data_IF_717330026265
#
_entry.id   IF_717330026265
#
_cell.length_a   1.000
_cell.length_b   1.000
_cell.length_c   1.000
_cell.angle_alpha   90.00
_cell.angle_beta   90.00
_cell.angle_gamma   90.00
#
_symmetry.space_group_name_H-M   'P 1'
#
loop_
_entity.id
_entity.type
_entity.pdbx_description
1 polymer ?
#
# COMPACT_ATOMS: atom_id res chain seq x y z
N UNK A 1 5.02 31.35 -16.78
CA UNK A 1 4.20 30.66 -16.39
C UNK A 1 4.25 30.15 -14.64
N UNK A 2 3.57 30.31 -13.76
CA UNK A 2 4.05 29.97 -12.52
C UNK A 2 3.87 28.28 -12.72
N UNK A 3 5.71 27.40 -12.06
CA UNK A 3 5.37 25.94 -12.29
C UNK A 3 4.51 25.10 -11.39
N UNK A 4 3.67 24.01 -12.19
CA UNK A 4 2.84 23.50 -11.34
C UNK A 4 4.28 22.19 -10.59
N UNK A 5 3.86 22.33 -9.05
CA UNK A 5 5.13 21.13 -9.05
C UNK A 5 3.84 20.40 -7.77
N UNK A 6 4.68 19.15 -7.50
CA UNK A 6 3.59 18.52 -7.00
C UNK A 6 4.62 17.33 -6.39
N UNK A 7 4.80 16.93 -4.86
CA UNK A 7 5.40 16.09 -4.14
C UNK A 7 5.26 14.50 -3.58
N UNK A 8 5.56 13.65 -3.77
CA UNK A 8 5.33 12.26 -2.79
C UNK A 8 6.58 11.78 -2.79
N UNK A 9 6.09 11.47 -1.37
CA UNK A 9 7.45 10.47 -0.61
C UNK A 9 7.10 8.96 -0.25
N UNK A 10 8.04 8.22 -0.25
CA UNK A 10 7.94 7.21 -0.10
C UNK A 10 9.41 6.50 1.28
N UNK A 11 8.99 5.44 1.96
CA UNK A 11 9.37 5.04 2.99
C UNK A 11 10.13 3.48 2.66
N UNK A 12 10.97 3.32 3.24
CA UNK A 12 12.03 1.21 3.17
C UNK A 12 11.00 0.78 4.07
N UNK A 13 11.34 -0.69 4.10
CA UNK A 13 10.30 -1.35 4.43
C UNK A 13 11.05 -1.26 6.26
N UNK A 14 12.43 -0.78 6.46
CA UNK A 14 12.75 -0.43 8.13
C UNK A 14 12.96 0.79 8.19
N UNK A 15 11.49 1.37 7.82
CA UNK A 15 10.68 2.38 8.87
C UNK A 15 9.81 2.03 10.11
N UNK A 16 10.24 3.01 10.99
CA UNK A 16 9.10 2.04 11.96
C UNK A 16 7.72 1.64 12.09
N UNK A 17 7.04 2.65 10.83
CA UNK A 17 5.77 2.63 10.59
C UNK A 17 5.64 1.35 9.74
N UNK A 18 6.58 0.83 9.02
CA UNK A 18 6.58 0.23 7.84
C UNK A 18 6.91 -1.41 8.31
N UNK A 19 7.77 -1.22 9.30
CA UNK A 19 8.14 -2.56 10.59
C UNK A 19 6.55 -3.16 11.35
N UNK A 20 6.05 -2.00 11.45
CA UNK A 20 4.40 -2.33 11.84
C UNK A 20 3.72 -3.10 10.97
N UNK A 21 3.46 -2.50 9.99
CA UNK A 21 2.89 -2.99 8.71
C UNK A 21 3.19 -3.92 8.42
N UNK A 22 4.46 -4.41 8.28
CA UNK A 22 4.71 -5.95 7.63
C UNK A 22 4.82 -6.85 9.12
N UNK A 23 5.36 -6.60 9.93
CA UNK A 23 4.86 -7.63 11.37
C UNK A 23 2.91 -7.85 11.51
N UNK A 24 1.91 -7.17 11.00
CA UNK A 24 0.43 -7.33 10.76
C UNK A 24 0.18 -8.17 9.98
N UNK A 25 0.41 -7.74 8.84
CA UNK A 25 0.61 -8.32 7.59
C UNK A 25 0.95 -9.63 7.46
N UNK A 26 2.05 -9.92 8.04
CA UNK A 26 2.66 -11.41 8.35
C UNK A 26 1.93 -12.32 9.00
N UNK A 27 1.35 -11.72 10.12
CA UNK A 27 0.25 -12.54 10.75
C UNK A 27 -0.60 -12.87 9.97
N UNK A 28 -1.36 -11.99 9.27
CA UNK A 28 -2.38 -12.00 8.77
C UNK A 28 -2.52 -12.99 7.50
N UNK A 29 -0.57 -12.82 6.73
CA UNK A 29 -0.79 -14.04 5.85
C UNK A 29 -1.04 -15.55 6.42
N UNK A 30 0.47 -15.69 8.03
CA UNK A 30 0.34 -16.92 8.28
C UNK A 30 -0.79 -17.37 8.78
N UNK A 31 -2.20 -16.47 9.44
CA UNK A 31 -3.87 -16.77 9.36
C UNK A 31 -4.00 -17.37 8.15
N UNK A 32 -4.08 -16.64 6.79
CA UNK A 32 -4.86 -17.24 5.56
C UNK A 32 -4.55 -18.46 5.17
N UNK A 33 -3.01 -18.94 5.77
CA UNK A 33 -2.28 -20.01 4.78
C UNK A 33 -3.04 -21.13 5.23
N UNK A 34 -3.38 -21.16 6.50
CA UNK A 34 -4.03 -21.92 7.56
C UNK A 34 -5.70 -21.95 7.87
N UNK A 35 -6.19 -20.74 7.51
CA UNK A 35 -7.40 -20.57 7.92
C UNK A 35 -7.98 -19.32 7.20
N UNK A 36 -8.24 -19.58 5.95
CA UNK A 36 -8.94 -18.39 4.95
C UNK A 36 -10.13 -17.82 5.32
N UNK A 37 -10.85 -18.31 6.40
CA UNK A 37 -12.12 -17.79 6.90
C UNK A 37 -11.73 -16.70 7.83
N UNK A 38 -10.44 -16.51 8.53
CA UNK A 38 -9.77 -15.87 9.90
C UNK A 38 -10.20 -14.45 9.48
N UNK A 39 -10.85 -14.28 10.73
CA UNK A 39 -11.39 -12.38 11.11
C UNK A 39 -10.13 -11.89 11.72
N UNK A 40 -9.24 -11.07 11.05
CA UNK A 40 -8.04 -10.02 11.78
C UNK A 40 -8.40 -8.73 11.74
N UNK A 41 -8.13 -7.94 12.84
CA UNK A 41 -7.58 -6.43 12.73
C UNK A 41 -6.42 -6.46 13.78
N UNK A 42 -5.38 -6.77 13.31
CA UNK A 42 -3.78 -6.93 13.84
C UNK A 42 -3.54 -5.60 13.76
N UNK A 43 -3.03 -5.08 15.00
CA UNK A 43 -2.18 -3.89 14.75
C UNK A 43 -1.07 -3.91 15.55
N UNK A 44 0.43 -3.41 15.36
CA UNK A 44 1.47 -3.36 15.92
C UNK A 44 1.95 -2.05 16.24
N UNK A 45 2.75 -1.99 17.08
CA UNK A 45 3.50 -1.19 17.98
C UNK A 45 4.88 -1.46 17.56
N UNK A 46 5.71 -0.44 17.61
CA UNK A 46 7.40 -0.77 17.86
C UNK A 46 8.21 0.58 18.52
N UNK A 47 9.27 0.52 19.43
CA UNK A 47 9.93 1.41 19.78
C UNK A 47 11.15 0.63 20.04
N UNK A 48 11.92 1.91 20.66
CA UNK A 48 13.35 0.91 21.35
C UNK A 48 13.75 -0.79 21.64
N UNK A 49 13.82 -1.45 21.35
CA UNK A 49 14.19 -2.41 21.50
C UNK A 49 12.54 -3.41 21.91
N UNK A 50 11.80 -2.51 21.43
CA UNK A 50 10.10 -3.57 21.65
C UNK A 50 9.09 -3.76 20.71
N UNK A 51 8.50 -4.64 20.23
CA UNK A 51 7.37 -5.25 19.51
C UNK A 51 6.36 -5.24 20.03
N UNK A 52 5.05 -5.00 20.07
CA UNK A 52 3.93 -5.13 20.67
C UNK A 52 2.74 -5.69 19.78
N UNK A 53 2.50 -6.46 19.36
CA UNK A 53 1.09 -7.05 18.73
C UNK A 53 -0.37 -6.96 19.48
N UNK A 54 -0.90 -5.68 19.08
CA UNK A 54 -2.82 -6.28 19.40
C UNK A 54 -3.81 -6.49 18.52
N UNK A 55 -5.03 -5.98 19.26
CA UNK A 55 -6.13 -6.35 18.26
C UNK A 55 -6.94 -7.81 18.33
N UNK A 56 -7.74 -7.43 17.24
CA UNK A 56 -8.79 -8.49 17.86
C UNK A 56 -8.57 -9.84 16.58
N UNK A 57 -8.14 -11.14 17.01
CA UNK A 57 -7.97 -12.08 15.80
C UNK A 57 -9.35 -13.48 16.13
N UNK A 58 -10.00 -13.97 15.21
CA UNK A 58 -10.83 -15.23 15.39
C UNK A 58 -10.43 -15.97 14.66
N UNK A 59 -9.83 -16.82 14.81
CA UNK A 59 -9.04 -18.16 14.05
C UNK A 59 -9.10 -19.26 14.34
N UNK A 60 -8.97 -20.22 13.42
CA UNK A 60 -8.93 -22.10 13.83
C UNK A 60 -7.14 -22.17 13.82
N UNK A 61 -6.33 -20.69 13.00
CA UNK A 61 -4.90 -21.11 12.94
C UNK A 61 -4.55 -21.55 14.14
N UNK A 62 -3.17 -21.88 14.35
CA UNK A 62 -2.09 -22.20 15.24
C UNK A 62 -0.78 -21.23 14.88
N UNK A 63 -0.84 -19.87 15.79
CA UNK A 63 0.45 -19.65 15.28
C UNK A 63 1.92 -19.35 16.73
N UNK A 64 2.64 -19.73 16.30
CA UNK A 64 3.59 -18.87 16.53
C UNK A 64 3.92 -17.84 16.83
N UNK A 65 3.44 -16.63 17.06
CA UNK A 65 3.20 -14.95 16.79
C UNK A 65 4.58 -14.52 17.17
N UNK A 66 5.35 -14.72 18.36
CA UNK A 66 6.90 -14.52 18.41
C UNK A 66 7.93 -14.55 17.38
N UNK A 67 7.49 -15.85 16.54
CA UNK A 67 8.59 -16.42 15.81
C UNK A 67 8.08 -15.38 14.23
N UNK A 68 6.53 -15.34 14.06
CA UNK A 68 6.21 -14.50 13.05
C UNK A 68 7.07 -12.86 13.19
N UNK A 69 6.99 -12.55 14.23
CA UNK A 69 7.37 -10.85 14.61
C UNK A 69 9.06 -11.36 13.83
N UNK A 70 9.84 -12.18 15.42
CA UNK A 70 11.12 -11.88 14.66
C UNK A 70 12.03 -12.40 13.39
N UNK A 71 11.06 -13.51 12.70
CA UNK A 71 11.38 -13.70 11.61
C UNK A 71 11.00 -12.48 10.12
N UNK A 72 10.06 -11.78 10.48
CA UNK A 72 9.54 -10.44 9.88
C UNK A 72 10.82 -9.37 10.26
N UNK A 73 11.13 -9.17 11.59
CA UNK A 73 12.15 -8.29 11.59
C UNK A 73 13.46 -8.64 11.09
N UNK A 74 13.62 -9.96 10.63
CA UNK A 74 15.13 -10.25 10.76
C UNK A 74 14.89 -10.11 8.94
N UNK A 75 13.98 -10.65 8.11
CA UNK A 75 13.96 -10.37 6.91
C UNK A 75 14.29 -8.49 6.26
N UNK A 76 13.39 -7.98 7.21
CA UNK A 76 14.06 -6.01 7.27
C UNK A 76 15.51 -5.93 7.42
N UNK A 77 15.83 -6.92 7.84
CA UNK A 77 17.25 -6.31 7.89
C UNK A 77 17.79 -5.72 9.58
N UNK A 78 17.22 -6.00 10.14
CA UNK A 78 17.43 -5.38 12.20
C UNK A 78 17.87 -7.23 12.71
N UNK A 79 19.32 -7.42 12.59
CA UNK A 79 20.39 -8.09 12.81
C UNK A 79 20.93 -8.26 13.94
N UNK A 80 21.47 -6.67 13.88
CA UNK A 80 22.72 -6.45 14.85
C UNK A 80 22.08 -5.65 16.09
N UNK A 81 22.66 -6.11 17.33
CA UNK A 81 22.32 -5.43 18.83
C UNK A 81 22.85 -3.88 18.83
N UNK A 82 23.94 -3.42 18.40
CA UNK A 82 24.34 -2.30 17.78
C UNK A 82 23.09 -1.36 16.70
N UNK A 83 22.34 -1.74 16.20
CA UNK A 83 21.28 -0.79 15.73
C UNK A 83 20.21 -0.26 16.74
N UNK A 84 20.26 -1.08 17.95
CA UNK A 84 19.50 -0.49 19.16
C UNK A 84 18.83 -1.12 19.04
N UNK A 85 17.51 -1.84 18.21
CA UNK A 85 16.64 -2.96 17.74
C UNK A 85 16.96 -4.10 16.88
N UNK A 86 16.84 -4.96 17.25
CA UNK A 86 17.11 -6.54 16.56
C UNK A 86 16.12 -7.41 16.78
N UNK A 87 16.21 -8.92 16.12
CA UNK A 87 14.94 -9.34 15.97
C UNK A 87 15.25 -10.71 17.05
N UNK A 88 16.44 -10.73 17.16
CA UNK A 88 17.01 -12.25 18.34
C UNK A 88 16.48 -11.49 19.86
N UNK A 89 17.22 -9.75 19.82
CA UNK A 89 16.66 -9.57 21.64
C UNK A 89 15.79 -8.77 21.52
N UNK A 90 15.03 -7.85 20.37
CA UNK A 90 14.05 -7.08 21.39
C UNK A 90 12.66 -7.91 21.98
N UNK A 91 12.52 -7.02 22.50
CA UNK A 91 11.15 -7.88 23.34
C UNK A 91 9.69 -7.86 22.74
N UNK A 92 9.36 -8.96 22.46
CA UNK A 92 7.81 -8.66 21.48
C UNK A 92 6.76 -9.72 22.66
N UNK A 93 5.86 -8.41 22.64
CA UNK A 93 4.92 -8.54 23.60
C UNK A 93 3.14 -8.89 22.68
N UNK A 94 2.61 -10.14 23.37
CA UNK A 94 1.34 -10.39 22.33
C UNK A 94 0.16 -10.22 22.97
N UNK A 95 -0.96 -9.03 22.80
CA UNK A 95 -1.98 -8.93 23.38
C UNK A 95 -3.43 -8.78 22.48
N UNK A 96 -3.77 -9.57 22.34
CA UNK A 96 -4.92 -10.24 21.22
C UNK A 96 -5.71 -11.16 22.02
N UNK A 97 -7.26 -10.61 21.67
CA UNK A 97 -8.18 -10.72 21.82
C UNK A 97 -8.90 -11.40 21.27
N UNK A 98 -10.75 -12.12 21.39
CA UNK A 98 -11.35 -12.91 19.98
C UNK A 98 -12.19 -11.79 19.78
N UNK A 99 -12.74 -11.12 18.15
CA UNK A 99 -13.26 -10.40 18.03
C UNK A 99 -14.71 -10.48 19.04
N UNK A 100 -15.71 -9.03 19.28
CA UNK A 100 -16.70 -8.99 20.18
C UNK A 100 -17.85 -9.87 19.44
N UNK A 101 -18.72 -10.27 20.16
CA UNK A 101 -19.81 -11.18 19.68
C UNK A 101 -21.01 -10.10 18.95
N UNK A 102 -20.70 -8.90 19.22
CA UNK A 102 -21.73 -7.84 18.75
C UNK A 102 -21.58 -7.50 17.72
N UNK A 103 -19.95 -7.72 17.31
CA UNK A 103 -19.64 -7.37 15.90
C UNK A 103 -19.86 -8.79 15.18
N UNK A 104 -19.10 -9.71 15.89
CA UNK A 104 -19.60 -10.97 14.89
C UNK A 104 -21.40 -11.22 14.51
N UNK A 105 -22.33 -11.05 14.91
CA UNK A 105 -23.40 -10.97 14.62
C UNK A 105 -24.17 -10.07 13.13
N UNK A 106 -23.21 -8.84 13.22
CA UNK A 106 -23.39 -8.23 12.06
C UNK A 106 -22.82 -9.21 10.51
N UNK A 107 -21.61 -9.92 11.21
CA UNK A 107 -20.70 -10.50 9.69
C UNK A 107 -20.96 -12.01 9.76
N UNK A 108 -20.94 -12.82 10.31
CA UNK A 108 -21.20 -14.42 10.89
C UNK A 108 -22.29 -15.20 10.13
N UNK A 109 -23.69 -14.63 10.33
CA UNK A 109 -24.72 -14.99 9.75
C UNK A 109 -24.60 -15.27 7.64
N UNK A 110 -23.12 -14.26 7.47
CA UNK A 110 -22.76 -14.50 6.29
C UNK A 110 -21.96 -15.92 6.12
N UNK A 111 -21.52 -15.98 7.17
CA UNK A 111 -20.53 -17.14 6.95
C UNK A 111 -20.76 -18.89 6.97
N UNK A 112 -21.94 -19.00 7.82
CA UNK A 112 -22.93 -20.16 7.94
C UNK A 112 -23.61 -20.25 6.47
N UNK A 113 -23.64 -19.38 5.72
CA UNK A 113 -24.54 -20.03 4.28
C UNK A 113 -23.31 -20.44 3.26
N UNK A 114 -22.06 -20.11 3.72
CA UNK A 114 -21.28 -20.54 1.99
C UNK A 114 -20.49 -21.99 2.41
N UNK A 115 -20.86 -22.49 3.26
CA UNK A 115 -20.66 -24.28 3.21
C UNK A 115 -21.34 -24.82 2.29
N UNK A 116 -22.97 -23.79 2.01
CA UNK A 116 -23.40 -24.45 0.31
C UNK A 116 -23.95 -23.79 -0.39
N UNK A 117 -23.27 -23.74 -1.34
CA UNK A 117 -23.00 -22.66 -3.10
C UNK A 117 -24.49 -21.47 -2.52
N UNK A 118 -23.76 -20.47 -2.18
CA UNK A 118 -24.60 -19.01 -1.74
C UNK A 118 -25.20 -18.42 -3.65
N UNK A 119 -26.34 -18.38 -3.14
CA UNK A 119 -27.07 -17.99 -4.46
C UNK A 119 -26.75 -16.04 -3.98
N UNK A 120 -27.15 -15.46 -5.42
CA UNK A 120 -27.13 -13.74 -5.44
C UNK A 120 -27.78 -13.06 -4.18
N UNK A 121 -29.08 -13.71 -3.51
CA UNK A 121 -29.82 -12.89 -3.00
C UNK A 121 -29.12 -13.26 -1.50
N UNK A 122 -27.86 -14.45 -1.19
CA UNK A 122 -26.98 -14.56 0.22
C UNK A 122 -26.00 -13.57 0.08
N UNK A 123 -25.81 -13.45 -0.89
CA UNK A 123 -24.05 -12.46 -1.53
C UNK A 123 -25.08 -10.98 -0.71
N UNK A 124 -26.03 -10.50 -0.97
CA UNK A 124 -26.52 -9.75 -0.75
C UNK A 124 -26.94 -9.03 1.01
N UNK A 125 -27.15 -10.60 1.56
CA UNK A 125 -27.38 -10.34 2.68
C UNK A 125 -25.92 -10.40 3.68
N UNK A 126 -24.70 -10.13 2.97
CA UNK A 126 -23.21 -10.27 3.68
C UNK A 126 -23.10 -8.54 3.53
N UNK A 127 -23.64 -7.75 4.67
CA UNK A 127 -23.35 -6.34 4.87
C UNK A 127 -21.57 -5.82 4.58
N UNK A 128 -21.67 -4.63 5.09
CA UNK A 128 -20.12 -4.67 5.28
C UNK A 128 -20.12 -4.30 6.71
N UNK A 129 -18.44 -4.42 7.12
CA UNK A 129 -18.50 -4.71 8.44
C UNK A 129 -18.66 -3.63 8.77
N UNK A 130 -18.02 -2.44 8.37
CA UNK A 130 -18.22 -1.36 9.23
C UNK A 130 -18.99 -0.05 8.05
N UNK A 131 -18.93 1.08 8.34
CA UNK A 131 -19.04 2.26 7.62
C UNK A 131 -17.75 2.52 7.28
N UNK A 132 -17.90 3.66 6.19
CA UNK A 132 -16.41 3.92 5.31
C UNK A 132 -16.63 4.80 4.04
N UNK A 133 -15.72 5.27 3.59
CA UNK A 133 -15.55 5.55 2.38
C UNK A 133 -13.98 5.08 2.06
N UNK A 134 -14.18 5.00 0.46
CA UNK A 134 -12.58 4.17 0.20
C UNK A 134 -12.38 4.87 -1.40
N UNK A 135 -10.93 5.03 -1.42
CA UNK A 135 -10.73 5.70 -3.02
C UNK A 135 -9.79 4.89 -3.65
N UNK A 136 -10.24 4.78 -4.93
CA UNK A 136 -9.69 4.19 -6.52
C UNK A 136 -8.80 5.07 -7.16
N UNK A 137 -7.57 5.18 -7.37
CA UNK A 137 -7.09 6.56 -8.53
C UNK A 137 -6.38 5.05 -9.49
N UNK A 138 -6.27 5.93 -10.56
CA UNK A 138 -5.44 5.56 -11.70
C UNK A 138 -4.93 6.62 -12.74
N UNK A 139 -4.02 6.72 -13.58
CA UNK A 139 -3.37 7.81 -14.50
C UNK A 139 -2.55 7.50 -15.73
N UNK A 140 -2.30 7.44 -16.60
CA UNK A 140 -1.80 7.07 -17.60
C UNK A 140 -0.49 7.73 -17.95
N UNK A 141 0.04 8.20 -16.21
CA UNK A 141 1.56 8.86 -16.59
C UNK A 141 2.47 7.97 -16.37
N UNK A 142 2.37 6.73 -15.69
CA UNK A 142 3.41 5.47 -15.61
C UNK A 142 2.64 4.41 -16.37
N UNK A 143 3.19 3.23 -16.60
CA UNK A 143 3.10 1.67 -17.11
C UNK A 143 2.47 1.13 -15.91
N UNK A 144 2.64 1.26 -14.94
CA UNK A 144 1.87 1.15 -13.77
C UNK A 144 0.38 1.60 -13.43
N UNK A 145 -0.03 2.71 -14.02
CA UNK A 145 -1.09 3.64 -13.82
C UNK A 145 -1.34 4.27 -12.91
N UNK A 146 -0.21 4.33 -12.39
CA UNK A 146 0.09 5.38 -10.84
C UNK A 146 0.45 7.07 -11.39
N UNK A 147 0.23 7.52 -10.34
CA UNK A 147 0.86 8.93 -10.59
C UNK A 147 2.52 8.80 -10.14
N UNK A 148 3.23 9.92 -11.09
CA UNK A 148 4.94 9.54 -11.18
C UNK A 148 5.36 10.06 -10.12
N UNK A 149 5.48 11.15 -9.12
CA UNK A 149 5.58 11.29 -8.14
C UNK A 149 6.22 9.88 -7.26
N UNK A 150 4.51 9.43 -7.08
CA UNK A 150 4.88 8.26 -5.87
C UNK A 150 5.58 6.99 -6.54
N UNK A 151 5.73 6.87 -7.71
CA UNK A 151 5.67 5.58 -8.78
C UNK A 151 7.17 5.54 -8.28
N UNK A 152 7.78 6.92 -8.80
CA UNK A 152 9.29 6.84 -8.67
C UNK A 152 9.79 7.68 -7.32
N UNK A 153 9.30 8.07 -6.29
CA UNK A 153 9.97 8.10 -4.94
C UNK A 153 9.58 6.15 -4.58
N UNK A 154 8.70 5.24 -4.80
CA UNK A 154 9.04 3.76 -4.74
C UNK A 154 9.70 2.98 -5.01
N UNK A 155 10.24 3.03 -6.26
CA UNK A 155 11.53 2.68 -6.88
C UNK A 155 12.63 2.90 -6.53
N UNK A 156 12.95 4.23 -6.07
CA UNK A 156 14.06 4.73 -5.53
C UNK A 156 14.09 4.36 -3.74
N UNK A 157 13.18 4.01 -3.03
CA UNK A 157 13.18 3.22 -1.71
C UNK A 157 13.25 2.07 -2.01
N UNK A 158 12.68 1.29 -3.28
CA UNK A 158 12.67 -0.42 -3.12
C UNK A 158 14.46 -0.42 -3.57
N UNK A 159 15.13 0.77 -4.58
CA UNK A 159 16.58 0.88 -4.63
C UNK A 159 17.42 0.48 -3.90
N UNK A 160 17.10 1.65 -2.70
CA UNK A 160 17.90 1.56 -1.84
C UNK A 160 17.96 0.30 -0.86
N UNK A 161 17.07 0.09 -1.21
CA UNK A 161 16.63 -1.50 0.12
C UNK A 161 17.49 -2.74 -0.51
N UNK A 162 17.16 -2.68 -1.95
CA UNK A 162 17.89 -3.57 -2.97
C UNK A 162 19.34 -3.51 -2.93
N UNK A 163 20.22 -2.51 -3.18
CA UNK A 163 21.77 -2.53 -2.47
C UNK A 163 22.35 -2.73 -1.20
N UNK A 164 21.27 -2.35 0.18
CA UNK A 164 21.79 -2.51 1.12
C UNK A 164 21.70 -4.48 0.52
N UNK A 165 20.02 -4.85 0.60
CA UNK A 165 20.19 -6.16 1.32
C UNK A 165 21.38 -7.22 0.04
N UNK A 166 21.17 -7.04 -1.09
CA UNK A 166 22.74 -7.68 -1.88
C UNK A 166 24.16 -7.26 -1.42
N UNK A 167 24.54 -6.38 -0.74
CA UNK A 167 25.71 -6.14 0.07
C UNK A 167 26.76 -4.96 -0.98
N UNK A 168 26.27 -4.55 -1.56
CA UNK A 168 26.68 -3.41 -2.97
C UNK A 168 26.57 -2.25 -1.94
N UNK A 169 26.22 -1.61 -1.22
CA UNK A 169 26.74 -0.79 -0.16
C UNK A 169 25.92 -1.46 1.20
N UNK A 170 26.77 -2.16 1.82
CA UNK A 170 27.15 -2.91 3.10
C UNK A 170 27.12 -2.40 3.99
N UNK A 171 27.28 -0.75 4.42
CA UNK A 171 27.01 0.19 5.64
C UNK A 171 25.83 0.28 5.90
N UNK A 172 24.78 0.68 4.66
CA UNK A 172 23.82 0.64 5.21
C UNK A 172 22.58 0.08 5.62
N UNK A 173 22.13 0.80 6.82
CA UNK A 173 20.95 0.29 7.85
C UNK A 173 19.76 0.27 7.35
N UNK A 174 18.80 -0.31 7.56
CA UNK A 174 17.40 -0.98 7.13
C UNK A 174 16.85 1.08 7.09
N UNK A 175 16.70 1.66 7.86
CA UNK A 175 15.67 2.92 7.42
C UNK A 175 15.92 3.86 6.60
N UNK A 176 15.33 4.25 5.67
CA UNK A 176 15.15 5.34 5.29
C UNK A 176 14.52 6.07 4.03
N UNK A 177 14.21 7.17 3.61
CA UNK A 177 12.92 7.99 2.91
C UNK A 177 13.60 8.19 1.50
N UNK A 178 12.39 8.46 0.88
CA UNK A 178 12.71 9.20 -0.49
C UNK A 178 11.62 9.89 -0.75
N UNK A 179 11.87 11.11 -1.51
CA UNK A 179 11.13 11.96 -1.76
C UNK A 179 11.66 12.61 -3.20
N UNK A 180 10.57 12.75 -3.86
CA UNK A 180 10.50 13.12 -5.44
C UNK A 180 9.24 14.66 -5.96
N UNK A 181 10.11 15.43 -5.87
CA UNK A 181 9.05 16.60 -6.39
C UNK A 181 9.20 16.54 -8.43
N UNK A 182 7.85 16.50 -8.67
CA UNK A 182 7.79 16.80 -10.11
C UNK A 182 7.46 17.57 -10.70
N UNK A 183 7.62 17.92 -11.74
CA UNK A 183 7.38 19.55 -12.37
C UNK A 183 6.20 19.10 -13.46
N UNK A 184 5.27 19.48 -13.50
CA UNK A 184 4.13 19.55 -14.64
C UNK A 184 3.99 20.24 -15.58
N UNK A 185 3.81 19.85 -17.02
CA UNK A 185 3.43 21.25 -18.13
C UNK A 185 2.26 21.57 -17.69
N UNK A 186 1.92 22.25 -18.85
CA UNK A 186 0.68 23.10 -18.98
C UNK A 186 -0.51 22.01 -19.40
N UNK A 187 -0.25 20.80 -19.54
CA UNK A 187 -1.57 19.65 -19.84
C UNK A 187 -1.46 18.92 -18.68
N UNK A 188 -0.81 19.27 -17.91
CA UNK A 188 -0.70 18.16 -16.57
C UNK A 188 0.34 16.99 -16.93
N UNK A 189 1.14 16.78 -17.45
CA UNK A 189 1.73 15.83 -17.66
C UNK A 189 3.37 15.62 -17.13
N UNK A 190 3.70 14.93 -16.68
CA UNK A 190 5.33 15.17 -16.22
C UNK A 190 6.21 15.11 -17.34
N UNK A 191 6.97 16.64 -16.79
CA UNK A 191 8.01 17.19 -17.41
C UNK A 191 9.23 16.96 -17.30
N UNK A 192 9.64 17.02 -15.68
CA UNK A 192 10.97 17.27 -15.17
C UNK A 192 10.88 16.93 -14.10
N UNK A 193 12.12 16.41 -13.25
CA UNK A 193 12.37 16.65 -12.02
C UNK A 193 12.82 17.57 -11.29
N UNK A 194 12.45 18.24 -10.28
CA UNK A 194 12.62 19.37 -9.62
C UNK A 194 13.43 19.20 -8.82
N UNK A 195 12.88 18.30 -7.54
CA UNK A 195 13.80 17.70 -6.52
C UNK A 195 13.82 16.24 -6.23
N UNK A 196 14.63 15.70 -5.80
CA UNK A 196 14.95 14.54 -5.32
C UNK A 196 15.51 14.32 -3.69
N UNK A 197 14.79 13.86 -2.65
CA UNK A 197 15.72 13.90 -1.66
C UNK A 197 15.74 12.73 -1.09
N UNK A 198 16.34 11.92 -0.36
CA UNK A 198 17.00 10.85 0.11
C UNK A 198 17.79 10.40 1.54
N UNK A 199 17.14 10.23 2.33
CA UNK A 199 18.01 10.08 3.57
C UNK A 199 17.82 8.24 4.08
N UNK A 200 19.24 8.23 4.22
CA UNK A 200 19.40 6.54 4.64
C UNK A 200 20.37 6.36 5.81
N UNK A 201 19.40 5.68 6.82
CA UNK A 201 20.32 5.56 7.61
C UNK A 201 21.47 4.00 7.55
N UNK A 202 22.71 4.61 8.39
CA UNK A 202 24.15 3.94 7.92
C UNK A 202 25.31 4.24 9.07
N UNK A 203 25.88 3.12 8.89
CA UNK A 203 27.50 2.78 9.78
C UNK A 203 27.47 4.12 10.20
N UNK A 204 28.05 3.85 11.76
CA UNK A 204 28.91 5.29 12.08
C UNK A 204 30.29 5.51 11.41
N UNK A 205 31.05 4.39 10.77
CA UNK A 205 32.94 5.09 9.90
C UNK A 205 32.60 5.29 8.76
N UNK A 206 31.41 5.69 8.18
CA UNK A 206 31.30 5.85 6.33
C UNK A 206 30.87 7.11 6.71
N UNK A 207 31.91 7.96 5.27
CA UNK A 207 31.93 9.41 5.39
C UNK A 207 30.88 9.94 4.28
N UNK A 208 30.12 10.94 4.48
CA UNK A 208 29.13 11.67 4.11
C UNK A 208 29.67 11.73 2.48
N UNK A 209 30.95 11.71 2.41
CA UNK A 209 31.57 12.56 0.87
C UNK A 209 31.19 10.71 0.13
N UNK A 210 31.30 9.46 1.03
CA UNK A 210 31.16 8.15 0.05
C UNK A 210 29.51 8.14 0.08
N UNK A 211 28.88 8.18 1.11
CA UNK A 211 27.26 8.04 0.77
C UNK A 211 26.83 9.41 -0.40
N UNK A 212 27.10 9.92 -0.70
CA UNK A 212 26.96 11.23 -1.62
C UNK A 212 26.87 10.69 -2.99
N UNK A 213 28.48 9.97 -3.54
CA UNK A 213 28.84 9.47 -4.51
C UNK A 213 28.09 8.22 -4.62
N UNK A 214 27.78 7.17 -3.66
CA UNK A 214 27.20 5.68 -3.75
C UNK A 214 26.10 6.15 -4.07
N UNK A 215 25.11 6.54 -3.48
CA UNK A 215 23.32 6.82 -3.58
C UNK A 215 23.76 7.48 -5.07
N UNK A 216 24.31 8.29 -5.39
CA UNK A 216 24.17 9.25 -6.57
C UNK A 216 24.82 7.89 -7.70
N UNK A 217 25.76 6.62 -7.70
CA UNK A 217 25.92 6.12 -8.52
C UNK A 217 24.66 4.88 -8.85
N UNK A 218 24.64 4.53 -7.48
CA UNK A 218 23.93 2.84 -7.22
C UNK A 218 22.42 3.14 -7.24
N UNK A 219 21.89 4.01 -6.64
CA UNK A 219 20.64 4.53 -6.97
C UNK A 219 20.01 5.24 -8.18
N UNK A 220 21.01 6.76 -7.64
CA UNK A 220 20.16 7.85 -8.66
C UNK A 220 20.15 7.76 -9.87
N UNK A 221 20.91 7.27 -10.40
CA UNK A 221 21.71 6.83 -12.05
C UNK A 221 21.22 5.72 -12.52
N UNK A 222 20.82 5.02 -11.54
CA UNK A 222 19.97 3.51 -12.26
C UNK A 222 18.54 3.44 -11.85
N UNK A 223 17.95 4.86 -11.46
CA UNK A 223 16.28 4.57 -11.39
C UNK A 223 15.86 5.62 -12.08
N UNK A 224 16.56 7.29 -11.84
CA UNK A 224 16.13 8.43 -12.30
C UNK A 224 16.33 8.78 -14.30
N UNK A 225 15.43 8.55 -14.60
CA UNK A 225 15.11 8.92 -15.89
C UNK A 225 15.88 9.85 -16.30
N UNK A 226 16.85 9.73 -17.41
CA UNK A 226 17.72 10.52 -17.55
C UNK A 226 17.22 12.15 -18.52
N UNK A 227 16.14 11.79 -19.30
CA UNK A 227 15.54 12.68 -19.60
C UNK A 227 14.66 13.60 -18.97
N UNK A 228 14.25 12.91 -17.68
CA UNK A 228 13.80 14.20 -16.46
C UNK A 228 14.49 14.68 -15.73
N UNK A 229 15.80 14.93 -15.90
CA UNK A 229 16.98 15.46 -15.39
C UNK A 229 17.36 16.39 -15.79
N UNK A 230 17.86 17.51 -15.20
CA UNK A 230 18.56 18.60 -16.23
C UNK A 230 19.70 19.41 -14.71
N UNK A 231 20.32 20.28 -15.29
CA UNK A 231 21.04 21.14 -14.30
C UNK A 231 20.47 21.71 -13.07
N UNK A 232 18.95 22.15 -13.68
CA UNK A 232 18.48 22.46 -12.21
C UNK A 232 17.54 21.66 -10.94
N UNK A 233 17.68 20.30 -11.49
CA UNK A 233 17.37 19.64 -10.81
C UNK A 233 18.24 19.74 -9.40
N UNK A 234 17.52 19.46 -7.98
CA UNK A 234 17.92 19.62 -7.01
C UNK A 234 18.49 18.32 -6.11
N UNK A 235 19.33 17.72 -5.74
CA UNK A 235 20.07 16.91 -4.78
C UNK A 235 20.11 16.67 -3.58
N UNK A 236 19.33 16.39 -2.85
CA UNK A 236 19.68 16.36 -1.41
C UNK A 236 20.03 14.83 -0.40
N UNK A 237 20.63 14.42 -0.33
CA UNK A 237 21.23 13.18 -0.04
C UNK A 237 21.74 13.43 1.44
N UNK A 238 21.04 12.76 2.50
CA UNK A 238 21.40 13.00 4.20
C UNK A 238 21.41 14.49 4.45
N UNK A 239 20.31 15.22 3.97
CA UNK A 239 20.69 17.01 4.23
C UNK A 239 21.10 17.03 5.67
N UNK A 240 20.65 16.17 6.42
CA UNK A 240 20.84 16.55 7.95
C UNK A 240 22.46 15.81 8.65
N UNK A 241 23.11 15.65 7.70
CA UNK A 241 24.45 14.92 7.64
C UNK A 241 24.60 13.45 8.63
N UNK A 242 24.51 12.93 9.03
CA UNK A 242 24.51 11.72 10.16
C UNK A 242 23.30 11.56 10.51
N UNK A 243 22.86 10.14 9.82
CA UNK A 243 21.69 9.12 10.10
C UNK A 243 22.15 7.83 10.61
N UNK A 244 22.91 7.70 11.61
CA UNK A 244 22.90 6.60 12.62
C UNK A 244 22.23 5.80 13.09
N UNK A 245 21.47 6.49 14.09
CA UNK A 245 20.15 6.06 15.11
C UNK A 245 19.02 6.56 13.90
N UNK A 246 18.18 5.35 13.57
CA UNK A 246 17.09 5.42 13.02
C UNK A 246 16.74 3.95 13.32
N UNK A 247 15.75 3.82 12.62
CA UNK A 247 14.49 2.68 12.92
C UNK A 247 13.93 2.90 14.28
N UNK A 248 13.12 1.43 14.98
CA UNK A 248 12.58 1.88 16.23
C UNK A 248 13.33 2.28 17.35
N UNK A 249 14.38 2.48 16.93
CA UNK A 249 15.57 3.12 18.26
C UNK A 249 15.20 4.82 17.81
N UNK A 250 15.30 5.32 16.51
CA UNK A 250 15.03 6.56 16.57
C UNK A 250 13.73 7.22 16.46
N UNK A 251 12.94 6.14 16.11
CA UNK A 251 11.36 6.99 16.30
C UNK A 251 10.00 5.58 16.72
N UNK A 252 9.36 5.49 17.23
CA UNK A 252 8.49 4.72 17.38
C UNK A 252 7.59 4.38 16.11
N UNK A 253 7.11 3.21 15.86
CA UNK A 253 6.51 3.31 14.66
C UNK A 253 4.86 2.13 15.16
N UNK A 254 4.00 2.47 14.22
CA UNK A 254 2.28 1.98 14.62
C UNK A 254 1.67 1.51 13.20
N UNK A 255 1.36 0.19 12.94
CA UNK A 255 0.11 -0.11 11.40
C UNK A 255 -0.34 1.41 11.49
N UNK A 256 -0.53 1.46 10.46
CA UNK A 256 -1.32 2.33 9.52
C UNK A 256 -0.74 3.75 9.69
N UNK A 257 -0.29 3.93 9.93
CA UNK A 257 0.67 5.51 10.11
C UNK A 257 1.11 6.23 8.44
N UNK A 258 1.29 5.13 7.65
CA UNK A 258 2.13 5.42 6.18
C UNK A 258 0.78 5.34 5.13
N UNK A 259 -0.20 5.74 5.59
CA UNK A 259 -1.67 5.50 4.35
C UNK A 259 -0.93 6.31 2.79
N UNK A 260 -0.76 7.19 3.24
CA UNK A 260 -0.60 7.79 2.13
C UNK A 260 0.57 7.34 1.06
N UNK A 261 1.58 6.75 1.66
CA UNK A 261 2.57 6.11 1.01
C UNK A 261 2.15 4.73 0.67
N UNK A 262 1.23 4.09 1.27
CA UNK A 262 0.15 3.04 1.39
C UNK A 262 -0.21 3.21 -0.38
N UNK A 263 -0.80 4.49 -0.60
CA UNK A 263 -1.86 4.64 -1.86
C UNK A 263 -1.23 5.10 -3.16
N UNK A 264 -1.57 6.56 -3.16
CA UNK A 264 -1.41 7.19 -4.11
C UNK A 264 -0.35 8.31 -3.77
N UNK A 265 0.42 8.84 -2.71
CA UNK A 265 1.45 9.61 -3.20
C UNK A 265 0.79 11.40 -2.31
N UNK A 266 -0.72 11.26 -2.14
CA UNK A 266 -1.16 12.39 -1.69
C UNK A 266 -1.89 12.93 -3.42
N UNK A 267 -1.61 12.42 -4.30
CA UNK A 267 -2.41 12.88 -5.69
C UNK A 267 -3.47 12.65 -5.75
N UNK A 268 -4.11 11.42 -5.09
CA UNK A 268 -5.85 11.07 -5.06
C UNK A 268 -5.74 11.26 -3.22
N UNK A 269 -7.68 11.76 -3.30
CA UNK A 269 -8.07 11.29 -2.26
C UNK A 269 -7.89 10.25 -0.85
N UNK A 270 -7.71 10.35 -0.24
CA UNK A 270 -7.89 9.24 0.74
C UNK A 270 -9.10 9.18 1.71
N UNK A 271 -9.31 7.70 2.28
CA UNK A 271 -10.62 7.83 3.39
C UNK A 271 -10.37 7.59 4.47
N UNK A 272 -9.05 7.03 4.45
CA UNK A 272 -8.60 7.48 6.19
C UNK A 272 -8.24 5.88 6.68
N UNK A 273 -8.80 5.27 6.02
CA UNK A 273 -8.73 3.22 6.43
C UNK A 273 -7.69 3.21 6.17
N UNK A 274 -6.67 2.35 7.41
CA UNK A 274 -5.45 1.86 7.02
C UNK A 274 -5.21 0.27 6.11
N UNK A 275 -4.86 -0.09 5.71
CA UNK A 275 -4.44 -1.50 4.83
C UNK A 275 -3.88 -2.87 5.78
N UNK A 276 -3.06 -2.64 6.30
CA UNK A 276 -1.92 -3.23 6.93
C UNK A 276 -2.80 -4.55 8.33
N UNK A 277 -2.83 -5.04 8.46
CA UNK A 277 -3.41 -6.13 9.22
C UNK A 277 -4.53 -6.45 9.48
N UNK A 278 -5.48 -5.99 8.65
CA UNK A 278 -6.75 -6.00 8.22
C UNK A 278 -7.07 -7.27 6.94
N UNK A 279 -7.95 -8.35 7.60
CA UNK A 279 -8.48 -9.19 6.32
C UNK A 279 -9.48 -8.46 5.66
N UNK A 280 -9.76 -9.14 4.66
CA UNK A 280 -10.49 -8.95 3.30
C UNK A 280 -11.91 -8.42 3.47
N UNK A 281 -12.62 -9.14 4.48
CA UNK A 281 -14.27 -8.53 5.29
C UNK A 281 -13.81 -6.85 5.70
N UNK A 282 -12.58 -6.27 5.54
CA UNK A 282 -12.85 -4.74 6.69
C UNK A 282 -12.55 -4.06 4.62
N UNK A 283 -13.95 -3.59 4.42
CA UNK A 283 -13.75 -2.51 3.52
C UNK A 283 -12.95 -1.44 3.23
N UNK A 284 -12.45 -0.91 4.56
CA UNK A 284 -11.19 -0.11 4.44
C UNK A 284 -9.91 -1.02 3.32
N UNK A 285 -9.71 -2.08 3.54
CA UNK A 285 -8.75 -3.11 2.48
C UNK A 285 -9.42 -3.06 1.31
N UNK A 286 -10.32 -4.08 1.53
CA UNK A 286 -11.25 -4.96 -0.12
C UNK A 286 -11.57 -4.07 -0.96
N UNK A 287 -12.67 -2.73 -0.40
CA UNK A 287 -13.28 -1.84 -1.38
C UNK A 287 -11.69 -0.60 -1.58
N UNK A 288 -11.03 -0.53 -1.11
CA UNK A 288 -9.46 0.47 -1.81
C UNK A 288 -9.14 -0.37 -2.61
N UNK A 289 -8.59 -1.88 -2.91
CA UNK A 289 -8.44 -2.65 -3.73
C UNK A 289 -9.33 -2.57 -4.80
N UNK A 290 -10.94 -2.82 -5.00
CA UNK A 290 -11.51 -2.60 -5.94
C UNK A 290 -11.56 -1.76 -6.72
N UNK A 291 -11.71 -0.10 -5.50
CA UNK A 291 -11.67 1.21 -6.25
C UNK A 291 -9.78 1.20 -7.48
N UNK A 292 -9.25 0.71 -6.52
CA UNK A 292 -8.31 0.40 -7.63
C UNK A 292 -8.16 -0.35 -9.01
N UNK A 293 -9.25 -1.48 -9.16
CA UNK A 293 -8.70 -2.18 -9.62
C UNK A 293 -9.98 -1.51 -11.03
N UNK A 294 -10.93 -1.23 -10.37
CA UNK A 294 -12.20 -0.48 -11.28
C UNK A 294 -10.99 1.05 -12.03
N UNK A 295 -10.85 1.71 -11.28
CA UNK A 295 -10.03 2.51 -11.94
C UNK A 295 -9.10 2.76 -13.00
N UNK A 296 -8.18 1.69 -12.65
CA UNK A 296 -6.90 0.93 -13.82
C UNK A 296 -7.66 0.76 -14.86
N UNK A 297 -8.85 -0.19 -14.99
CA UNK A 297 -9.28 -0.80 -16.06
C UNK A 297 -9.86 0.37 -16.95
N UNK A 298 -10.55 0.94 -16.01
CA UNK A 298 -11.54 2.23 -17.17
C UNK A 298 -9.94 3.09 -17.87
N UNK A 299 -8.83 3.84 -17.23
CA UNK A 299 -7.83 4.25 -17.82
C UNK A 299 -7.17 3.53 -18.37
N UNK A 300 -6.97 2.58 -18.27
CA UNK A 300 -6.11 1.26 -19.58
C UNK A 300 -7.18 0.70 -21.07
N UNK A 301 -8.59 1.33 -20.11
CA UNK A 301 -9.43 1.01 -21.50
C UNK A 301 -9.58 2.13 -22.36
N UNK A 302 -8.96 3.14 -21.77
CA UNK A 302 -8.82 4.57 -22.68
C UNK A 302 -9.96 5.44 -22.60
N UNK A 303 -10.90 4.87 -21.47
CA UNK A 303 -11.82 5.64 -21.43
C UNK A 303 -11.70 7.10 -20.82
N UNK A 304 -10.77 7.19 -19.98
CA UNK A 304 -10.14 8.67 -19.32
C UNK A 304 -8.97 8.51 -18.95
N UNK A 305 -7.82 9.48 -19.20
CA UNK A 305 -6.51 9.74 -18.64
C UNK A 305 -6.56 9.64 -17.14
N UNK A 306 -7.31 10.19 -16.24
CA UNK A 306 -7.02 9.74 -14.95
C UNK A 306 -8.63 9.52 -14.60
N UNK A 307 -8.76 8.70 -13.65
CA UNK A 307 -9.88 8.79 -12.91
C UNK A 307 -9.63 7.87 -11.26
N UNK A 308 -10.38 8.69 -10.59
CA UNK A 308 -10.47 8.85 -9.17
C UNK A 308 -11.84 8.16 -8.97
N UNK A 309 -12.22 6.86 -8.19
CA UNK A 309 -13.36 6.39 -7.60
C UNK A 309 -13.17 6.60 -6.00
N UNK A 310 -14.77 7.18 -5.82
CA UNK A 310 -14.92 6.79 -4.60
C UNK A 310 -16.15 5.86 -4.39
N UNK A 311 -15.96 5.09 -3.21
CA UNK A 311 -17.09 4.16 -2.94
C UNK A 311 -17.10 4.15 -1.34
N UNK A 312 -18.62 4.21 -0.63
CA UNK A 312 -19.02 3.84 0.43
C UNK A 312 -19.81 3.40 0.75
N UNK A 313 -19.76 2.73 2.25
CA UNK A 313 -20.83 1.78 2.91
C UNK A 313 -21.27 2.00 3.65
N UNK A 314 -22.35 2.00 4.41
CA UNK A 314 -23.14 1.62 5.86
C UNK A 314 -22.78 0.50 6.39
N UNK A 315 -22.37 0.21 7.64
CA UNK A 315 -22.05 -0.86 8.37
C UNK A 315 -23.80 -1.84 8.02
N UNK A 316 -23.34 -3.11 7.95
CA UNK A 316 -24.66 -4.02 7.68
C UNK A 316 -25.41 -4.19 6.47
N UNK A 317 -25.00 -3.00 5.53
CA UNK A 317 -25.27 -2.64 3.92
C UNK A 317 -24.67 -3.93 2.94
N UNK A 318 -25.09 -4.35 2.40
CA UNK A 318 -23.84 -4.92 0.91
C UNK A 318 -23.70 -4.18 0.09
N UNK A 319 -24.72 -3.12 -0.01
CA UNK A 319 -24.54 -2.43 -1.56
C UNK A 319 -23.31 -0.73 -1.17
N UNK A 320 -23.01 -0.78 -1.63
CA UNK A 320 -22.43 0.40 -1.73
C UNK A 320 -23.29 1.62 -1.33
N UNK A 321 -23.45 2.34 -0.56
CA UNK A 321 -24.19 3.68 -0.76
C UNK A 321 -24.12 4.63 -1.70
N UNK A 322 -22.87 4.95 -1.84
CA UNK A 322 -22.68 5.84 -3.21
C UNK A 322 -21.71 5.42 -3.86
N UNK A 323 -21.43 5.15 -5.21
CA UNK A 323 -20.17 5.29 -6.27
C UNK A 323 -20.07 6.79 -6.75
N UNK A 324 -18.84 7.44 -6.91
CA UNK A 324 -18.52 8.88 -7.60
C UNK A 324 -17.42 8.65 -8.37
N UNK A 325 -17.63 9.05 -9.59
CA UNK A 325 -16.30 8.79 -10.79
C UNK A 325 -15.93 10.42 -10.90
N UNK A 326 -14.76 10.55 -10.48
CA UNK A 326 -13.81 12.29 -11.11
C UNK A 326 -13.00 12.15 -12.20
N UNK A 327 -13.72 12.04 -13.45
CA UNK A 327 -12.44 11.91 -14.60
C UNK A 327 -11.15 13.04 -14.72
N UNK A 328 -11.50 14.09 -13.91
CA UNK A 328 -10.56 15.80 -14.27
C UNK A 328 -10.76 15.70 -15.62
N UNK A 329 -12.24 15.74 -16.15
CA UNK A 329 -12.10 16.59 -17.04
C UNK A 329 -11.64 15.54 -18.80
N UNK A 330 -10.77 14.44 -18.15
CA UNK A 330 -10.42 13.41 -19.30
C UNK A 330 -11.13 12.59 -19.67
N UNK A 331 -12.32 12.73 -19.04
CA UNK A 331 -13.18 11.85 -19.69
C UNK A 331 -14.34 11.64 -21.07
N UNK A 332 -13.90 10.33 -21.60
CA UNK A 332 -15.07 10.36 -23.15
C UNK A 332 -15.85 9.99 -23.02
N UNK A 333 -16.77 9.49 -21.96
CA UNK A 333 -17.95 9.64 -21.40
C UNK A 333 -18.13 10.33 -20.06
N UNK A 334 -19.77 10.51 -20.17
CA UNK A 334 -20.13 11.32 -18.70
C UNK A 334 -20.07 10.63 -17.95
N UNK A 335 -19.88 11.30 -16.03
CA UNK A 335 -19.51 10.27 -15.02
C UNK A 335 -20.55 9.71 -14.82
N UNK A 336 -22.30 9.88 -15.17
CA UNK A 336 -22.83 9.44 -14.76
C UNK A 336 -23.16 8.10 -15.75
N UNK A 337 -22.53 7.78 -17.24
CA UNK A 337 -22.73 6.75 -17.95
C UNK A 337 -21.59 6.21 -17.32
N UNK A 338 -19.75 6.21 -16.69
CA UNK A 338 -19.29 5.74 -16.00
C UNK A 338 -19.97 4.83 -15.22
N UNK A 339 -20.67 5.56 -13.90
CA UNK A 339 -21.05 4.76 -12.64
C UNK A 339 -22.09 3.75 -13.21
N UNK A 340 -22.82 4.01 -14.59
CA UNK A 340 -24.00 2.57 -15.09
C UNK A 340 -22.84 1.80 -15.35
N UNK A 341 -21.96 1.96 -15.99
CA UNK A 341 -20.74 1.00 -16.46
C UNK A 341 -20.36 0.51 -15.64
N UNK A 342 -19.19 1.17 -13.99
CA UNK A 342 -19.46 0.14 -13.22
C UNK A 342 -19.88 -0.59 -12.64
N UNK A 343 -21.55 -0.25 -12.20
CA UNK A 343 -22.17 -1.15 -12.13
C UNK A 343 -22.57 -2.18 -12.43
N UNK A 344 -22.54 -2.19 -13.60
CA UNK A 344 -23.08 -3.02 -14.83
C UNK A 344 -21.77 -4.69 -14.69
N UNK A 345 -20.73 -3.84 -14.59
CA UNK A 345 -19.58 -4.69 -14.79
C UNK A 345 -18.53 -4.96 -13.26
N UNK A 346 -18.96 -4.65 -12.12
CA UNK A 346 -18.41 -4.65 -11.06
C UNK A 346 -19.07 -4.90 -9.81
N UNK A 347 -19.14 -6.09 -9.52
CA UNK A 347 -19.43 -6.86 -8.18
C UNK A 347 -18.96 -5.26 -6.96
N UNK A 348 -19.11 -4.64 -6.37
CA UNK A 348 -18.58 -3.73 -5.45
C UNK A 348 -19.56 -4.27 -4.11
N UNK A 349 -20.14 -5.11 -3.84
CA UNK A 349 -20.58 -5.84 -2.42
C UNK A 349 -19.18 -6.43 -1.98
N UNK A 350 -19.39 -6.08 -0.65
CA UNK A 350 -18.13 -6.51 0.14
C UNK A 350 -17.59 -8.65 -0.18
N UNK A 351 -18.77 -8.80 -0.05
CA UNK A 351 -18.67 -10.88 -0.75
C UNK A 351 -18.20 -10.64 -2.28
N UNK A 352 -18.75 -9.60 -3.15
CA UNK A 352 -18.58 -9.81 -4.68
C UNK A 352 -16.93 -9.41 -5.25
N UNK A 353 -16.52 -7.98 -4.08
CA UNK A 353 -15.17 -7.97 -3.99
C UNK A 353 -14.41 -8.91 -3.66
N UNK A 354 -14.43 -9.85 -2.82
CA UNK A 354 -13.67 -10.69 -1.90
C UNK A 354 -13.84 -11.78 -3.28
N UNK A 355 -14.50 -12.03 -3.68
CA UNK A 355 -14.35 -13.07 -5.10
C UNK A 355 -13.93 -12.80 -6.30
N UNK A 356 -14.62 -11.51 -6.60
CA UNK A 356 -13.86 -11.14 -7.72
C UNK A 356 -12.07 -10.81 -7.80
N UNK A 357 -11.85 -10.64 -6.52
CA UNK A 357 -10.18 -10.32 -6.76
C UNK A 357 -9.70 -11.39 -5.78
N UNK A 358 -10.06 -12.86 -5.61
CA UNK A 358 -9.99 -13.27 -4.48
C UNK A 358 -8.82 -13.21 -3.71
N UNK A 359 -9.46 -12.87 -2.51
CA UNK A 359 -8.83 -11.93 -1.65
C UNK A 359 -8.39 -13.07 0.15
N UNK A 360 -9.05 -13.98 -0.48
CA UNK A 360 -8.67 -15.17 0.97
C UNK A 360 -7.33 -16.13 0.60
N UNK A 361 -6.39 -15.60 0.46
CA UNK A 361 -5.15 -15.96 0.19
C UNK A 361 -4.04 -15.42 0.96
N UNK A 362 -2.55 -15.71 1.12
CA UNK A 362 -1.71 -14.96 1.67
C UNK A 362 -1.06 -14.32 1.19
N UNK A 363 -1.45 -12.94 0.34
CA UNK A 363 -0.91 -12.40 -0.17
C UNK A 363 -0.49 -10.61 0.11
N UNK A 364 -0.59 -10.43 1.27
CA UNK A 364 -0.42 -9.07 1.78
C UNK A 364 0.43 -8.59 2.33
N UNK A 365 1.57 -9.68 3.10
CA UNK A 365 2.71 -9.25 3.65
C UNK A 365 4.04 -8.59 2.55
N UNK A 366 3.52 -8.76 0.93
CA UNK A 366 4.57 -8.10 0.32
C UNK A 366 4.34 -6.92 -0.21
N UNK A 367 2.95 -6.50 0.11
CA UNK A 367 2.40 -4.53 -0.06
C UNK A 367 2.77 -3.81 1.03
N UNK A 368 3.45 -4.46 2.25
CA UNK A 368 3.20 -3.83 3.34
C UNK A 368 4.60 -2.39 3.29
N UNK A 369 4.92 -2.94 2.27
CA UNK A 369 6.29 -1.59 1.91
C UNK A 369 5.96 -1.56 0.32
N UNK A 370 6.70 -0.32 0.17
CA UNK A 370 6.59 0.31 -1.48
C UNK A 370 5.24 0.47 -1.88
N UNK A 371 4.22 0.36 -1.37
CA UNK A 371 2.99 0.77 -1.98
C UNK A 371 2.06 -0.25 -2.21
N UNK A 372 0.97 -0.42 -1.64
CA UNK A 372 0.05 -1.17 -2.26
C UNK A 372 -0.33 -1.50 -3.71
N UNK A 373 -0.40 -0.54 -4.48
CA UNK A 373 -1.29 -0.43 -5.54
C UNK A 373 0.50 -0.28 -7.10
N UNK A 374 0.20 -0.32 -8.02
CA UNK A 374 1.47 -0.03 -9.06
C UNK A 374 2.03 -1.06 -9.23
N UNK A 375 1.88 -2.48 -8.53
CA UNK A 375 2.99 -3.41 -8.29
C UNK A 375 3.37 -4.30 -9.22
N UNK A 376 3.75 -3.90 -10.18
CA UNK A 376 3.89 -5.22 -11.64
C UNK A 376 4.54 -6.01 -10.96
N UNK A 377 5.71 -5.74 -10.18
CA UNK A 377 6.69 -6.53 -9.86
C UNK A 377 5.68 -8.33 -8.84
N UNK A 378 4.63 -8.14 -8.56
CA UNK A 378 3.99 -8.60 -7.69
C UNK A 378 2.52 -9.17 -8.63
N UNK A 379 2.05 -10.41 -8.30
CA UNK A 379 0.63 -10.96 -9.33
C UNK A 379 -0.52 -10.60 -8.05
N UNK A 380 -1.01 -9.28 -8.22
CA UNK A 380 -1.95 -8.97 -7.56
C UNK A 380 -3.41 -8.28 -8.32
N UNK A 381 -4.29 -9.10 -7.28
CA UNK A 381 -5.50 -9.10 -8.53
C UNK A 381 -6.16 -7.92 -8.83
N UNK A 382 -5.89 -7.00 -8.07
CA UNK A 382 -6.92 -5.76 -8.26
C UNK A 382 -5.74 -4.70 -9.27
N UNK A 383 -4.58 -5.29 -9.56
CA UNK A 383 -3.71 -4.42 -10.17
C UNK A 383 -4.03 -5.37 -11.74
N UNK A 384 -5.03 -6.52 -12.00
CA UNK A 384 -5.40 -6.52 -13.29
C UNK A 384 -6.12 -6.08 -14.07
N UNK A 385 -5.76 -6.07 -16.04
CA UNK A 385 -6.13 -5.61 -16.80
C UNK A 385 -7.20 -6.26 -17.80
N UNK A 386 -8.05 -7.74 -17.21
CA UNK A 386 -8.88 -8.03 -17.78
C UNK A 386 -10.38 -7.47 -17.94
N UNK A 387 -10.73 -6.16 -17.32
CA UNK A 387 -12.12 -5.61 -17.88
C UNK A 387 -11.69 -5.23 -19.34
N UNK A 388 -10.33 -4.49 -19.33
CA UNK A 388 -9.85 -3.43 -20.77
C UNK A 388 -10.70 -3.83 -21.87
N UNK A 389 -10.65 -5.21 -22.43
CA UNK A 389 -11.86 -5.36 -23.53
C UNK A 389 -13.27 -5.52 -23.23
N UNK A 390 -13.64 -5.54 -22.52
CA UNK A 390 -15.12 -5.24 -22.34
C UNK A 390 -15.43 -3.72 -22.12
N UNK A 391 -14.64 -3.01 -21.14
CA UNK A 391 -14.52 -1.80 -21.42
C UNK A 391 -14.60 -0.78 -22.41
N UNK A 392 -13.72 -1.10 -23.53
CA UNK A 392 -14.11 -0.52 -24.55
C UNK A 392 -14.89 -0.28 -25.41
N UNK A 393 -15.62 -1.33 -25.49
CA UNK A 393 -17.03 -1.09 -26.41
C UNK A 393 -17.82 -0.19 -25.81
N UNK A 394 -17.68 0.35 -24.70
CA UNK A 394 -18.65 1.57 -24.22
C UNK A 394 -17.99 2.74 -24.93
N UNK A 395 -16.49 2.33 -25.73
CA UNK A 395 -16.43 3.73 -26.60
C UNK A 395 -17.55 3.78 -27.88
N UNK A 396 -18.21 2.75 -28.07
CA UNK A 396 -18.64 2.33 -29.79
C UNK A 396 -20.03 2.81 -29.09
N UNK A 397 -20.36 3.41 -28.01
CA UNK A 397 -21.68 3.18 -27.72
C UNK A 397 -22.79 5.16 -27.54
#
# INVERSE_FOLDING_TARGET
>A
MDKILFTSESVTEGHPDKVCDAVSDAILDAIMEQDPMGRVACETATTTGLVMVMGEITTTAQLDIQKIVRDTVREIGYTKGEYGFDADTCAVMVVLDKQSEDIALGVDKALEAKENKMSDSEIEAIGAGDQGMMFGYASNETEEYMPYPIALAHKLSRKLAEVRKDGTLSYLRPDGKTQVTVEYDENGRPSRLDAVVLSTQHDPDVSQEQIHEDIKKYVFDTVLPADMVDENTQFFINPTGRFVIGGPHGDSGVTGRKIIVDSYGGYARHGGGAFSGKDCTKVDRSAAYAARYVAKNIVAAGLADKCEIQLSYAIGVAQPTSIMVDTFGTGKLSEEKLVEMIRENFDLRPAGIIKMLDLRRPIYKQTAAYGHFGRNDLDRPWEKLDKVETLKKYLDK
#
